data_IF_513581589410
#
_entry.id   IF_513581589410
#
_cell.length_a   1.000
_cell.length_b   1.000
_cell.length_c   1.000
_cell.angle_alpha   90.00
_cell.angle_beta   90.00
_cell.angle_gamma   90.00
#
_symmetry.space_group_name_H-M   'P 1'
#
loop_
_entity.id
_entity.type
_entity.pdbx_description
1 polymer ?
#
# COMPACT_ATOMS: atom_id res chain seq x y z
N UNK A 1 -19.89 24.08 4.34
CA UNK A 1 -18.73 23.41 4.84
C UNK A 1 -17.97 23.07 3.33
N UNK A 2 -18.94 22.85 2.35
CA UNK A 2 -18.48 22.20 0.75
C UNK A 2 -17.99 23.63 -0.12
N UNK A 3 -18.63 24.50 -0.32
CA UNK A 3 -18.70 25.80 -0.70
C UNK A 3 -17.23 26.28 -0.13
N UNK A 4 -16.45 26.13 0.61
CA UNK A 4 -15.27 26.73 1.70
C UNK A 4 -14.26 25.48 0.64
N UNK A 5 -14.54 24.28 0.87
CA UNK A 5 -13.27 23.56 0.11
C UNK A 5 -13.42 23.78 -0.83
N UNK A 6 -14.22 23.57 -1.65
CA UNK A 6 -14.31 23.66 -3.54
C UNK A 6 -13.26 24.86 -3.63
N UNK A 7 -13.31 26.31 -3.09
CA UNK A 7 -12.65 27.39 -3.07
C UNK A 7 -11.40 27.26 -3.02
N UNK A 8 -10.26 26.35 -1.86
CA UNK A 8 -9.49 26.09 -1.33
C UNK A 8 -9.42 25.18 -2.54
N UNK A 9 -9.30 24.26 -2.80
CA UNK A 9 -8.80 23.04 -3.57
C UNK A 9 -8.88 24.13 -4.88
N UNK A 10 -9.44 24.73 -5.64
CA UNK A 10 -9.27 25.59 -6.83
C UNK A 10 -8.33 26.49 -6.72
N UNK A 11 -8.03 26.99 -5.59
CA UNK A 11 -6.75 28.18 -4.90
C UNK A 11 -5.48 27.00 -5.29
N UNK A 12 -5.37 25.73 -4.62
CA UNK A 12 -4.33 25.29 -4.92
C UNK A 12 -4.03 24.53 -6.28
N UNK A 13 -5.11 24.09 -6.86
CA UNK A 13 -5.35 23.93 -8.07
C UNK A 13 -4.53 25.05 -9.61
N UNK A 14 -4.96 26.47 -9.02
CA UNK A 14 -4.17 27.14 -9.58
C UNK A 14 -2.92 27.50 -9.20
N UNK A 15 -2.40 27.97 -7.74
CA UNK A 15 -1.04 27.74 -7.35
C UNK A 15 -0.56 25.96 -7.97
N UNK A 16 -0.45 25.47 -8.24
CA UNK A 16 0.26 24.26 -8.46
C UNK A 16 0.53 24.10 -10.00
N UNK A 17 -0.55 24.58 -10.94
CA UNK A 17 -0.55 24.76 -12.23
C UNK A 17 -0.01 25.68 -12.95
N UNK A 18 -0.24 26.83 -12.36
CA UNK A 18 0.29 28.23 -13.10
C UNK A 18 1.41 28.74 -11.96
N UNK A 19 1.71 28.84 -10.95
CA UNK A 19 2.44 28.95 -9.94
C UNK A 19 3.71 29.23 -9.41
N UNK A 20 3.52 27.27 -9.71
CA UNK A 20 4.41 26.64 -9.34
C UNK A 20 5.54 26.57 -10.37
N UNK A 21 6.78 26.93 -9.84
CA UNK A 21 8.05 26.64 -10.85
C UNK A 21 8.89 25.80 -11.04
N UNK A 22 9.09 24.63 -9.81
CA UNK A 22 9.75 24.11 -9.38
C UNK A 22 9.10 22.79 -8.71
N UNK A 23 9.73 21.81 -8.40
CA UNK A 23 9.13 20.00 -7.54
C UNK A 23 8.74 21.30 -6.04
N UNK A 24 7.91 21.12 -5.86
CA UNK A 24 7.24 21.62 -3.91
C UNK A 24 8.46 21.20 -3.22
N UNK A 25 8.71 19.78 -3.10
CA UNK A 25 9.89 19.57 -2.25
C UNK A 25 11.31 20.50 -2.15
N UNK A 26 11.40 21.22 -3.58
CA UNK A 26 13.11 21.97 -3.49
C UNK A 26 12.57 23.27 -3.04
N UNK A 27 11.45 23.69 -3.41
CA UNK A 27 11.09 24.49 -2.80
C UNK A 27 10.59 24.93 -1.23
N UNK A 28 10.30 23.19 -0.36
CA UNK A 28 10.31 23.37 0.99
C UNK A 28 11.70 23.55 1.42
N UNK A 29 12.19 22.55 1.32
CA UNK A 29 13.54 22.67 1.29
C UNK A 29 14.07 23.95 1.83
N UNK A 30 14.07 24.68 0.59
CA UNK A 30 15.00 25.93 0.31
C UNK A 30 14.40 27.09 1.64
N UNK A 31 13.54 26.90 1.47
CA UNK A 31 12.63 28.07 2.83
C UNK A 31 13.07 27.27 3.90
N UNK A 32 12.93 26.13 4.50
CA UNK A 32 13.71 25.40 5.80
C UNK A 32 14.86 25.66 6.30
N UNK A 33 15.68 25.51 4.89
CA UNK A 33 17.45 25.69 4.86
C UNK A 33 17.38 27.20 5.31
N UNK A 34 16.58 27.87 4.50
CA UNK A 34 16.86 29.40 5.13
C UNK A 34 16.16 29.65 6.37
N UNK A 35 15.19 29.28 6.65
CA UNK A 35 14.87 29.71 8.23
C UNK A 35 15.78 28.84 8.98
N UNK A 36 16.38 27.31 9.04
CA UNK A 36 17.94 27.29 9.60
C UNK A 36 18.59 28.11 9.85
N UNK A 37 19.11 28.72 8.89
CA UNK A 37 20.20 30.22 8.56
C UNK A 37 20.38 30.95 9.75
N UNK A 38 18.58 31.98 9.63
CA UNK A 38 18.01 32.73 9.96
C UNK A 38 18.12 32.61 11.10
N UNK A 39 17.38 31.46 12.19
CA UNK A 39 17.23 31.51 13.04
C UNK A 39 18.40 30.88 13.84
N UNK A 40 19.24 30.33 13.60
CA UNK A 40 20.32 29.24 13.85
C UNK A 40 19.98 27.93 14.67
N UNK A 41 19.42 27.39 13.75
CA UNK A 41 18.47 25.92 14.35
C UNK A 41 19.39 25.03 14.36
N UNK A 42 19.62 24.52 15.38
CA UNK A 42 20.28 22.86 15.88
C UNK A 42 19.65 22.14 15.32
N UNK A 43 19.68 21.48 14.13
CA UNK A 43 19.21 20.03 13.25
C UNK A 43 19.57 19.24 14.07
N UNK A 44 20.77 19.12 14.70
CA UNK A 44 20.77 17.35 15.49
C UNK A 44 20.16 16.66 15.93
N UNK A 45 19.15 17.13 16.35
CA UNK A 45 17.90 16.70 17.09
C UNK A 45 16.64 16.49 16.65
N UNK A 46 16.07 15.90 15.68
CA UNK A 46 14.95 15.62 15.20
C UNK A 46 13.68 15.18 15.81
N UNK A 47 12.63 15.64 15.84
CA UNK A 47 10.99 14.88 16.70
C UNK A 47 10.30 14.61 15.85
N UNK A 48 10.43 13.32 15.86
CA UNK A 48 9.35 12.45 14.09
C UNK A 48 8.15 12.09 15.10
N UNK A 49 7.09 12.54 14.31
CA UNK A 49 5.52 12.01 14.76
C UNK A 49 4.75 11.51 13.72
N UNK A 50 3.92 10.77 13.67
CA UNK A 50 2.74 10.03 12.57
C UNK A 50 1.85 10.60 12.64
N UNK A 51 0.84 11.06 11.92
CA UNK A 51 -0.57 11.29 12.13
C UNK A 51 -1.47 10.91 10.77
N UNK A 52 -2.76 10.44 10.48
CA UNK A 52 -3.36 10.11 9.97
C UNK A 52 -4.31 10.95 9.01
N UNK A 53 -4.65 11.00 7.46
CA UNK A 53 -5.39 12.28 7.39
C UNK A 53 -6.78 11.26 6.85
N UNK A 54 -7.57 11.02 7.03
CA UNK A 54 -8.64 10.59 6.19
C UNK A 54 -8.93 11.18 4.61
N UNK A 55 -8.72 10.41 3.93
CA UNK A 55 -9.48 10.49 2.58
C UNK A 55 -11.51 11.33 2.04
N UNK A 56 -11.19 11.68 0.96
CA UNK A 56 -12.43 11.88 0.73
C UNK A 56 -13.44 10.69 -0.26
N UNK A 57 -12.57 9.49 -0.04
CA UNK A 57 -12.78 8.51 -0.74
C UNK A 57 -14.13 7.77 -0.38
N UNK A 58 -14.74 6.97 -1.22
CA UNK A 58 -15.64 5.77 -0.57
C UNK A 58 -15.09 5.17 0.22
N UNK A 59 -15.67 5.06 1.72
CA UNK A 59 -15.95 4.53 3.14
C UNK A 59 -15.88 2.81 2.66
N UNK A 60 -16.41 2.17 2.04
CA UNK A 60 -17.34 1.30 1.95
C UNK A 60 -16.15 0.37 0.91
N UNK A 61 -15.16 1.00 -0.35
CA UNK A 61 -15.01 0.33 -1.30
C UNK A 61 -13.57 0.61 -1.34
N UNK A 62 -12.84 -1.11 -1.36
CA UNK A 62 -11.89 -1.18 -0.94
C UNK A 62 -11.20 -2.25 -1.89
N UNK A 63 -9.36 -1.96 -1.92
CA UNK A 63 -8.96 -3.55 -2.81
C UNK A 63 -7.71 -3.78 -2.18
N UNK A 64 -7.53 -4.80 -1.98
CA UNK A 64 -6.48 -5.61 -1.03
C UNK A 64 -6.03 -6.52 -2.00
N UNK A 65 -3.95 -6.18 -2.18
CA UNK A 65 -3.40 -7.18 -2.97
C UNK A 65 -3.88 -8.84 -2.50
N UNK A 66 -3.44 -8.96 -0.89
CA UNK A 66 -3.59 -10.54 -0.94
C UNK A 66 -4.79 -11.16 -1.66
N UNK A 67 -6.07 -9.78 -1.23
CA UNK A 67 -7.44 -10.97 -1.52
C UNK A 67 -7.32 -11.00 -3.34
N UNK A 68 -6.52 -10.81 -4.56
CA UNK A 68 -6.24 -10.82 -5.66
C UNK A 68 -5.60 -11.70 -5.92
N UNK A 69 -4.43 -11.93 -5.11
CA UNK A 69 -3.33 -12.52 -5.25
C UNK A 69 -3.83 -14.31 -5.00
N UNK A 70 -4.82 -14.23 -3.92
CA UNK A 70 -5.21 -15.54 -3.68
C UNK A 70 -6.04 -16.02 -4.70
N UNK A 71 -7.44 -14.80 -4.81
CA UNK A 71 -8.14 -15.14 -6.21
C UNK A 71 -7.74 -15.40 -7.59
N UNK A 72 -6.63 -14.99 -8.24
CA UNK A 72 -5.43 -15.10 -9.42
C UNK A 72 -4.96 -16.70 -9.09
N UNK A 73 -4.48 -16.98 -8.06
CA UNK A 73 -4.17 -18.27 -7.76
C UNK A 73 -4.78 -19.49 -7.87
N UNK A 74 -5.83 -18.84 -7.71
CA UNK A 74 -7.40 -19.85 -7.54
C UNK A 74 -7.77 -20.08 -8.89
N UNK A 75 -7.93 -18.52 -9.77
CA UNK A 75 -8.22 -18.96 -10.96
C UNK A 75 -7.15 -19.57 -11.75
N UNK A 76 -5.94 -19.33 -11.92
CA UNK A 76 -5.03 -20.57 -12.44
C UNK A 76 -5.12 -21.22 -12.97
N UNK A 77 -5.36 -22.16 -11.12
CA UNK A 77 -5.99 -23.70 -11.25
C UNK A 77 -7.38 -23.96 -12.16
N UNK A 78 -7.90 -23.38 -11.88
CA UNK A 78 -9.38 -23.26 -12.84
C UNK A 78 -9.32 -22.98 -14.37
N UNK A 79 -8.52 -22.03 -14.85
CA UNK A 79 -8.01 -22.30 -16.25
C UNK A 79 -7.28 -23.26 -16.58
N UNK A 80 -6.39 -23.93 -16.08
CA UNK A 80 -5.66 -25.20 -16.19
C UNK A 80 -6.51 -26.47 -16.34
N UNK A 81 -7.98 -26.59 -15.70
CA UNK A 81 -8.84 -27.33 -15.85
C UNK A 81 -9.28 -27.32 -16.81
N UNK A 82 -9.90 -26.06 -17.41
CA UNK A 82 -10.61 -25.94 -18.77
C UNK A 82 -10.01 -25.49 -19.55
N UNK A 83 -8.74 -25.95 -19.50
CA UNK A 83 -8.09 -26.15 -20.80
C UNK A 83 -7.65 -27.78 -21.31
N UNK A 84 -7.68 -28.45 -20.02
CA UNK A 84 -7.73 -29.80 -19.97
C UNK A 84 -8.93 -30.58 -20.59
N UNK A 85 -10.12 -29.82 -20.03
CA UNK A 85 -11.59 -30.29 -20.66
C UNK A 85 -11.73 -29.61 -22.20
N UNK A 86 -11.70 -28.29 -22.55
CA UNK A 86 -11.80 -28.21 -23.68
C UNK A 86 -11.29 -28.52 -24.59
N UNK A 87 -9.82 -29.54 -24.17
CA UNK A 87 -8.79 -30.58 -25.03
C UNK A 87 -10.00 -31.77 -25.18
N UNK A 88 -10.62 -31.89 -24.17
CA UNK A 88 -11.56 -33.59 -24.03
C UNK A 88 -12.87 -33.21 -24.78
N UNK A 89 -13.28 -31.59 -25.11
CA UNK A 89 -14.77 -31.16 -25.38
C UNK A 89 -14.79 -31.50 -26.81
N UNK A 90 -13.93 -30.59 -27.32
CA UNK A 90 -13.64 -29.85 -28.65
C UNK A 90 -12.25 -30.04 -29.42
N UNK A 91 -11.40 -30.76 -28.89
CA UNK A 91 -10.56 -31.12 -29.13
C UNK A 91 -9.41 -30.15 -29.80
N UNK A 92 -9.17 -29.04 -29.22
CA UNK A 92 -8.16 -28.11 -29.65
C UNK A 92 -7.24 -27.92 -28.17
N UNK A 93 -5.85 -27.71 -28.46
CA UNK A 93 -4.87 -28.10 -27.50
C UNK A 93 -4.42 -26.86 -27.24
N UNK A 94 -3.85 -26.49 -26.07
CA UNK A 94 -3.12 -25.53 -25.47
C UNK A 94 -2.07 -25.95 -24.60
N UNK A 95 -1.27 -25.13 -24.13
CA UNK A 95 -0.43 -25.27 -23.01
C UNK A 95 -0.98 -24.65 -21.66
N UNK A 96 -0.52 -25.85 -20.99
CA UNK A 96 -0.83 -25.34 -19.49
C UNK A 96 0.34 -25.13 -18.74
N UNK A 97 -0.03 -23.77 -17.86
CA UNK A 97 0.88 -23.16 -16.80
C UNK A 97 0.59 -23.27 -15.34
N UNK A 98 1.47 -22.76 -14.66
CA UNK A 98 1.29 -22.28 -13.28
C UNK A 98 0.60 -21.01 -12.99
N UNK A 99 0.85 -20.22 -14.06
CA UNK A 99 0.27 -19.10 -13.54
C UNK A 99 0.20 -18.22 -15.21
N UNK A 100 -0.98 -17.70 -15.44
CA UNK A 100 -1.47 -17.08 -16.77
C UNK A 100 -1.61 -15.47 -16.78
N UNK A 101 -1.37 -14.49 -17.80
CA UNK A 101 -1.73 -13.34 -18.16
C UNK A 101 -2.75 -13.25 -18.51
N UNK A 102 -3.67 -11.80 -18.52
CA UNK A 102 -4.95 -11.19 -19.25
C UNK A 102 -4.51 -11.89 -20.89
N UNK A 103 -3.58 -11.20 -21.10
CA UNK A 103 -3.38 -11.28 -22.81
C UNK A 103 -3.31 -12.66 -23.05
N UNK A 104 -2.79 -13.83 -22.61
CA UNK A 104 -2.67 -15.24 -23.08
C UNK A 104 -4.32 -15.77 -22.79
N UNK A 105 -4.76 -15.29 -22.30
CA UNK A 105 -6.44 -16.02 -21.84
C UNK A 105 -7.34 -15.32 -22.80
N UNK A 106 -7.03 -14.03 -23.39
CA UNK A 106 -7.49 -13.37 -24.35
C UNK A 106 -7.17 -13.49 -25.64
N UNK A 107 -6.25 -14.38 -26.10
CA UNK A 107 -5.65 -14.91 -27.35
C UNK A 107 -6.73 -16.25 -27.59
N UNK A 108 -7.02 -17.12 -26.22
CA UNK A 108 -7.60 -18.03 -26.27
C UNK A 108 -9.07 -17.52 -26.52
N UNK A 109 -9.52 -16.96 -25.92
CA UNK A 109 -11.20 -16.62 -26.18
C UNK A 109 -11.22 -15.98 -27.82
N UNK A 110 -10.36 -14.86 -28.15
CA UNK A 110 -10.33 -14.63 -29.69
C UNK A 110 -10.35 -15.55 -30.30
N UNK A 111 -9.26 -16.66 -29.96
CA UNK A 111 -9.45 -17.93 -30.99
C UNK A 111 -10.45 -18.64 -31.16
N UNK A 112 -11.65 -18.88 -29.92
CA UNK A 112 -12.56 -19.69 -29.97
C UNK A 112 -13.62 -19.16 -30.15
N UNK A 113 -13.89 -17.16 -30.46
CA UNK A 113 -14.57 -16.37 -31.14
C UNK A 113 -14.47 -16.97 -32.53
N UNK A 114 -13.46 -16.76 -33.38
CA UNK A 114 -13.09 -17.45 -35.02
C UNK A 114 -13.30 -18.66 -35.16
N UNK A 115 -13.14 -19.52 -34.56
CA UNK A 115 -13.66 -20.80 -34.47
C UNK A 115 -15.38 -20.71 -34.55
N UNK A 116 -15.76 -20.20 -33.96
CA UNK A 116 -17.57 -19.99 -33.88
C UNK A 116 -17.95 -19.37 -35.21
N UNK A 117 -17.27 -18.09 -35.44
CA UNK A 117 -17.13 -17.49 -36.41
C UNK A 117 -17.33 -18.43 -38.00
N UNK A 118 -16.59 -18.88 -38.24
CA UNK A 118 -15.66 -19.98 -38.99
C UNK A 118 -17.27 -21.09 -39.10
N UNK A 119 -17.54 -21.82 -37.82
CA UNK A 119 -18.57 -22.65 -38.02
C UNK A 119 -19.97 -21.73 -38.12
N UNK A 120 -20.63 -20.61 -38.14
CA UNK A 120 -21.97 -20.07 -38.07
C UNK A 120 -22.23 -20.64 -36.79
N UNK A 121 -22.01 -20.58 -35.67
CA UNK A 121 -22.82 -20.18 -34.88
C UNK A 121 -23.22 -19.59 -34.09
N UNK A 122 -24.12 -18.98 -34.23
CA UNK A 122 -24.79 -18.01 -33.54
C UNK A 122 -24.78 -17.97 -31.93
N UNK A 123 -24.36 -16.72 -31.01
CA UNK A 123 -24.40 -16.16 -29.76
C UNK A 123 -25.92 -16.62 -29.65
N UNK A 124 -26.82 -17.75 -28.41
CA UNK A 124 -27.72 -17.53 -27.37
C UNK A 124 -27.70 -17.50 -26.24
N UNK A 125 -28.38 -16.99 -25.66
CA UNK A 125 -28.23 -16.54 -24.18
C UNK A 125 -29.81 -16.24 -23.84
N UNK A 126 -30.36 -16.64 -22.27
CA UNK A 126 -31.68 -16.51 -22.23
C UNK A 126 -31.88 -18.05 -21.60
N UNK A 127 -33.03 -18.12 -21.20
CA UNK A 127 -33.94 -19.34 -20.89
C UNK A 127 -34.71 -20.04 -22.29
N UNK A 128 -34.50 -21.54 -22.26
CA UNK A 128 -34.63 -22.22 -23.21
C UNK A 128 -34.01 -22.41 -24.41
N UNK A 129 -32.41 -21.53 -23.98
CA UNK A 129 -31.66 -22.14 -25.43
C UNK A 129 -30.61 -22.36 -25.02
N UNK A 130 -30.42 -23.35 -25.90
CA UNK A 130 -28.62 -24.58 -25.93
C UNK A 130 -27.65 -23.81 -26.28
N UNK A 131 -26.22 -23.86 -25.52
CA UNK A 131 -25.47 -22.94 -25.52
C UNK A 131 -24.70 -24.25 -26.45
N UNK A 132 -23.75 -24.20 -27.44
CA UNK A 132 -23.06 -25.28 -28.45
C UNK A 132 -21.99 -24.98 -27.20
N UNK A 133 -20.83 -26.26 -27.08
CA UNK A 133 -19.85 -26.57 -26.31
C UNK A 133 -18.82 -25.75 -26.69
N UNK A 134 -18.39 -24.77 -28.48
CA UNK A 134 -17.71 -23.82 -28.48
C UNK A 134 -18.17 -22.31 -27.79
N UNK A 135 -18.92 -22.10 -27.75
CA UNK A 135 -19.82 -20.91 -26.62
C UNK A 135 -19.55 -21.06 -25.30
N UNK A 136 -19.83 -22.29 -24.81
CA UNK A 136 -19.56 -22.33 -23.42
C UNK A 136 -17.78 -22.30 -23.23
N UNK A 137 -17.28 -23.08 -23.69
CA UNK A 137 -15.81 -22.64 -23.84
C UNK A 137 -15.14 -21.36 -23.86
N UNK A 138 -16.13 -20.45 -25.14
CA UNK A 138 -15.43 -18.96 -25.57
C UNK A 138 -15.86 -18.24 -24.15
N UNK A 139 -17.57 -18.16 -24.01
CA UNK A 139 -18.41 -17.44 -22.44
C UNK A 139 -17.07 -17.95 -21.28
N UNK A 140 -16.37 -18.57 -21.15
CA UNK A 140 -15.41 -19.59 -19.59
C UNK A 140 -14.05 -18.62 -19.82
N UNK A 141 -13.75 -18.69 -21.23
CA UNK A 141 -12.56 -18.15 -21.09
C UNK A 141 -12.32 -16.42 -21.16
N UNK A 142 -13.27 -15.75 -21.79
CA UNK A 142 -13.97 -14.56 -21.79
C UNK A 142 -14.01 -14.47 -20.19
N UNK A 143 -14.73 -15.02 -19.42
CA UNK A 143 -14.69 -14.75 -17.87
C UNK A 143 -13.75 -14.92 -17.37
N UNK A 144 -12.69 -15.44 -17.36
CA UNK A 144 -11.46 -15.79 -17.57
C UNK A 144 -10.56 -14.28 -17.41
N UNK A 145 -10.46 -13.99 -18.86
CA UNK A 145 -9.83 -12.72 -19.42
C UNK A 145 -10.17 -11.54 -18.54
N UNK A 146 -11.50 -11.22 -18.91
CA UNK A 146 -12.02 -10.19 -17.86
C UNK A 146 -11.85 -10.11 -16.19
N UNK A 147 -11.44 -11.41 -15.53
CA UNK A 147 -11.40 -11.05 -14.27
C UNK A 147 -9.65 -11.03 -13.69
N UNK A 148 -8.90 -11.40 -14.74
CA UNK A 148 -7.45 -11.54 -14.47
C UNK A 148 -6.57 -10.07 -15.02
N UNK A 149 -7.35 -9.57 -16.38
CA UNK A 149 -7.39 -8.12 -16.61
C UNK A 149 -7.55 -7.31 -15.49
N UNK A 150 -8.95 -7.13 -14.74
CA UNK A 150 -9.29 -6.71 -13.45
C UNK A 150 -8.09 -6.58 -12.55
N UNK A 151 -7.58 -7.76 -12.26
CA UNK A 151 -6.52 -8.26 -11.31
C UNK A 151 -5.27 -7.66 -11.82
N UNK A 152 -4.68 -8.13 -12.62
CA UNK A 152 -3.52 -7.11 -13.41
C UNK A 152 -3.66 -5.47 -13.46
N UNK A 153 -5.08 -4.91 -13.62
CA UNK A 153 -4.91 -3.38 -13.21
C UNK A 153 -5.07 -3.23 -11.89
N UNK A 154 -5.42 -3.82 -11.10
CA UNK A 154 -5.40 -2.87 -9.41
C UNK A 154 -4.12 -3.80 -8.76
N UNK A 155 -3.49 -4.64 -9.26
CA UNK A 155 -1.70 -4.73 -8.99
C UNK A 155 -1.13 -4.24 -9.80
N UNK A 156 -1.57 -3.28 -10.54
CA UNK A 156 -0.11 -2.35 -11.31
C UNK A 156 -0.38 -0.85 -10.43
N UNK A 157 -2.11 -0.21 -10.72
CA UNK A 157 -2.56 0.32 -9.32
C UNK A 157 -1.99 0.49 -7.89
N UNK A 158 -2.11 -0.89 -7.30
CA UNK A 158 -1.32 -0.90 -5.89
C UNK A 158 0.04 -1.03 -6.14
N UNK A 159 0.68 -1.10 -6.91
CA UNK A 159 2.19 -1.66 -6.79
C UNK A 159 2.84 -2.51 -6.13
N UNK A 160 4.25 -2.19 -5.80
CA UNK A 160 5.06 -3.49 -4.77
C UNK A 160 5.31 -3.27 -3.70
N UNK A 161 4.60 -1.79 -3.43
CA UNK A 161 5.15 -1.62 -1.89
C UNK A 161 4.11 -1.54 -0.50
N UNK A 162 2.43 -1.39 -1.53
CA UNK A 162 1.63 -1.02 -0.49
C UNK A 162 0.35 -2.48 -0.70
N UNK A 163 -0.19 -2.40 0.31
CA UNK A 163 -0.61 -3.76 0.13
C UNK A 163 -2.29 -3.39 0.36
N UNK A 164 -3.02 -2.32 -0.21
CA UNK A 164 -4.68 -2.20 -0.24
C UNK A 164 -4.57 -0.51 -0.88
N UNK A 165 -5.25 -0.33 -1.46
CA UNK A 165 -6.09 1.14 -1.84
C UNK A 165 -7.52 1.02 -1.77
N UNK A 166 -7.95 2.34 -1.54
CA UNK A 166 -9.26 2.68 -2.07
C UNK A 166 -9.58 2.67 -4.09
N UNK A 167 -11.07 2.61 -4.40
CA UNK A 167 -11.43 2.49 -5.69
C UNK A 167 -11.47 3.32 -6.32
N UNK A 168 -11.86 4.54 -5.27
CA UNK A 168 -12.65 6.21 -5.33
C UNK A 168 -11.30 6.81 -5.59
N UNK A 169 -10.10 6.35 -4.76
CA UNK A 169 -9.12 7.66 -4.54
C UNK A 169 -7.75 6.51 -4.31
N UNK A 170 -7.10 6.44 -4.92
CA UNK A 170 -5.99 4.92 -6.03
C UNK A 170 -4.84 5.35 -4.87
N UNK A 171 -4.70 6.31 -4.43
CA UNK A 171 -3.60 6.97 -3.53
C UNK A 171 -3.66 6.91 -1.95
N UNK A 172 -5.01 6.71 -1.50
CA UNK A 172 -5.35 6.61 -0.08
C UNK A 172 -5.22 5.01 0.05
N UNK A 173 -4.26 4.78 1.45
CA UNK A 173 -4.57 3.80 1.69
C UNK A 173 -5.37 3.35 3.00
N UNK A 174 -5.81 2.03 3.28
CA UNK A 174 -6.76 1.31 4.10
C UNK A 174 -5.47 1.92 5.96
N UNK A 175 -6.03 2.86 6.63
CA UNK A 175 -5.39 2.89 7.70
C UNK A 175 -6.30 2.59 8.80
N UNK A 176 -5.98 1.84 10.41
CA UNK A 176 -6.47 2.27 11.49
C UNK A 176 -6.81 3.66 11.89
N UNK A 177 -7.56 4.44 11.82
CA UNK A 177 -7.78 6.04 12.54
C UNK A 177 -8.38 6.03 13.47
N UNK A 178 -8.21 6.90 14.69
CA UNK A 178 -8.49 7.15 15.88
C UNK A 178 -9.69 7.57 15.67
N UNK A 179 -10.57 6.82 15.62
CA UNK A 179 -11.90 6.90 15.92
C UNK A 179 -12.78 6.79 17.14
N UNK A 180 -13.62 7.57 17.80
CA UNK A 180 -14.14 7.50 18.92
C UNK A 180 -14.61 6.22 19.69
N UNK A 181 -14.40 6.24 20.95
CA UNK A 181 -15.03 5.11 22.09
C UNK A 181 -15.85 4.23 21.87
N UNK A 182 -16.90 5.26 21.57
CA UNK A 182 -18.32 4.81 21.42
C UNK A 182 -19.04 3.92 20.43
N UNK A 183 -18.33 4.06 19.25
CA UNK A 183 -18.02 3.14 18.18
C UNK A 183 -17.57 1.93 18.04
N UNK A 184 -17.34 1.31 18.27
CA UNK A 184 -17.29 -0.53 18.62
C UNK A 184 -16.49 -1.22 17.35
N UNK A 185 -15.67 -0.32 16.43
CA UNK A 185 -14.87 -1.35 15.35
C UNK A 185 -13.69 -0.20 14.69
N UNK A 186 -12.54 -0.75 14.76
CA UNK A 186 -11.13 -0.99 14.32
C UNK A 186 -11.73 -1.18 12.71
N UNK A 187 -12.32 -0.35 12.31
CA UNK A 187 -12.77 -0.23 10.61
C UNK A 187 -11.77 0.66 10.14
N UNK A 188 -11.07 0.28 9.05
CA UNK A 188 -9.81 0.80 8.22
C UNK A 188 -10.73 1.73 7.25
N UNK A 189 -10.46 3.08 7.41
CA UNK A 189 -10.79 3.81 6.35
C UNK A 189 -9.54 4.52 5.37
N UNK A 190 -10.54 4.94 4.28
CA UNK A 190 -8.94 5.08 3.05
C UNK A 190 -8.19 6.51 3.58
N UNK A 191 -6.77 6.56 3.96
CA UNK A 191 -6.22 7.24 4.45
C UNK A 191 -4.51 7.94 3.86
N UNK A 192 -4.14 8.58 4.44
CA UNK A 192 -2.24 8.91 4.07
C UNK A 192 -2.00 8.90 5.47
N UNK A 193 -0.36 8.57 5.35
CA UNK A 193 -0.09 8.39 6.28
C UNK A 193 1.13 9.83 6.78
N UNK A 194 1.00 10.89 6.99
CA UNK A 194 1.27 11.97 7.38
C UNK A 194 2.66 11.71 7.97
N UNK A 195 4.00 12.35 7.72
CA UNK A 195 4.65 12.31 8.95
C UNK A 195 5.73 13.50 9.01
N UNK A 196 6.25 13.98 10.20
CA UNK A 196 7.01 15.16 10.06
C UNK A 196 7.91 15.23 11.02
N UNK A 197 8.97 15.91 10.66
CA UNK A 197 10.25 15.68 11.17
C UNK A 197 10.09 17.46 11.85
N UNK A 198 10.47 17.71 13.38
CA UNK A 198 10.59 19.04 14.31
C UNK A 198 11.83 19.05 14.75
N UNK A 199 12.70 20.29 14.27
CA UNK A 199 13.67 20.76 15.06
C UNK A 199 13.67 22.19 15.07
N UNK A 200 13.78 22.40 16.38
CA UNK A 200 13.90 23.56 17.32
C UNK A 200 12.59 24.43 17.05
N UNK A 201 11.50 23.74 17.48
CA UNK A 201 10.15 24.41 17.01
C UNK A 201 9.83 24.15 15.37
N UNK A 202 10.53 24.23 14.18
CA UNK A 202 10.55 24.23 12.96
C UNK A 202 10.40 22.98 12.23
N UNK A 203 8.99 22.78 11.24
CA UNK A 203 9.13 21.34 10.55
C UNK A 203 10.12 21.63 9.72
N UNK A 204 10.85 20.32 9.74
CA UNK A 204 12.13 20.44 8.79
C UNK A 204 12.47 19.00 7.86
N UNK A 205 11.60 18.20 8.10
CA UNK A 205 11.12 17.48 7.24
C UNK A 205 9.55 17.12 6.94
N UNK A 206 9.28 16.49 6.25
CA UNK A 206 7.54 16.15 6.03
C UNK A 206 7.14 15.27 4.32
N UNK A 207 6.69 14.54 4.95
CA UNK A 207 5.92 13.35 3.78
C UNK A 207 5.03 12.78 3.71
N UNK A 208 4.32 12.51 3.46
CA UNK A 208 2.98 10.86 2.65
C UNK A 208 3.56 9.79 2.40
N UNK A 209 3.22 8.65 2.82
CA UNK A 209 3.34 7.48 2.70
C UNK A 209 2.02 6.35 2.80
N UNK A 210 2.11 5.91 1.56
CA UNK A 210 1.04 5.04 1.75
C UNK A 210 1.02 3.61 2.04
N UNK A 211 1.77 3.33 3.16
CA UNK A 211 1.79 2.62 4.28
C UNK A 211 0.71 2.83 5.71
N UNK A 212 0.38 2.04 6.08
CA UNK A 212 -0.61 1.75 7.31
C UNK A 212 0.29 2.30 8.62
N UNK A 213 1.27 1.68 8.40
CA UNK A 213 2.17 1.63 9.69
C UNK A 213 3.34 2.16 9.84
N UNK A 214 3.78 2.87 10.68
CA UNK A 214 4.76 3.76 11.10
C UNK A 214 5.88 3.59 11.14
N UNK A 215 6.39 2.47 11.79
CA UNK A 215 8.10 1.55 11.21
C UNK A 215 8.23 1.78 9.89
N UNK A 216 7.95 1.59 8.84
CA UNK A 216 8.32 1.13 7.18
C UNK A 216 8.24 2.68 6.82
N UNK A 217 7.95 3.69 7.27
CA UNK A 217 8.27 5.35 6.72
C UNK A 217 9.30 6.04 7.37
N UNK A 218 10.20 5.27 8.68
CA UNK A 218 11.03 5.89 9.44
C UNK A 218 12.08 5.84 8.09
N UNK A 219 13.12 4.92 7.66
CA UNK A 219 14.10 4.62 6.04
C UNK A 219 13.56 5.73 5.10
N UNK A 220 12.54 5.76 4.46
CA UNK A 220 12.05 6.17 3.58
C UNK A 220 12.42 8.11 4.10
N UNK A 221 11.57 8.24 5.22
CA UNK A 221 11.65 9.84 5.94
C UNK A 221 13.20 10.55 5.69
N UNK A 222 14.00 9.32 6.19
CA UNK A 222 15.27 9.56 6.61
C UNK A 222 16.23 9.93 5.56
N UNK A 223 15.96 9.09 4.46
CA UNK A 223 16.76 9.48 3.16
C UNK A 223 16.08 10.50 2.75
N UNK A 224 15.07 10.71 2.75
CA UNK A 224 14.55 11.80 2.10
C UNK A 224 14.99 13.21 3.06
N UNK A 225 15.28 13.32 4.08
CA UNK A 225 16.07 14.24 4.39
C UNK A 225 17.69 14.63 3.72
N UNK A 226 17.79 12.84 4.37
CA UNK A 226 19.65 13.54 3.70
C UNK A 226 19.46 13.89 2.18
N UNK A 227 18.67 13.46 1.26
CA UNK A 227 18.86 13.73 -0.18
C UNK A 227 18.80 15.47 -0.26
N UNK A 228 18.39 16.00 0.47
CA UNK A 228 17.94 17.47 0.75
C UNK A 228 19.05 18.50 1.15
N UNK A 229 19.65 17.75 2.14
CA UNK A 229 20.19 18.55 3.18
C UNK A 229 22.04 17.74 2.87
N UNK A 230 21.98 16.78 2.65
CA UNK A 230 22.71 16.08 2.63
C UNK A 230 23.47 15.43 3.99
N UNK A 231 22.55 16.00 4.96
CA UNK A 231 23.17 15.37 6.47
C UNK A 231 22.25 14.66 6.89
N UNK A 232 22.42 13.54 8.22
CA UNK A 232 21.33 12.73 8.87
C UNK A 232 21.35 13.38 10.02
N UNK A 233 20.39 13.37 10.82
CA UNK A 233 20.31 13.57 12.31
C UNK A 233 21.28 12.95 13.12
N UNK A 234 21.93 13.81 13.99
CA UNK A 234 22.46 12.54 15.38
C UNK A 234 21.55 12.21 16.43
N UNK A 235 20.19 12.72 16.45
CA UNK A 235 19.07 12.03 17.32
C UNK A 235 17.81 11.89 16.68
N UNK A 236 17.81 11.06 15.55
CA UNK A 236 16.14 10.85 15.21
C UNK A 236 14.83 10.51 16.28
N UNK A 237 14.56 11.43 17.52
CA UNK A 237 13.97 10.57 18.67
C UNK A 237 12.49 10.48 17.65
N UNK A 238 12.12 9.47 17.97
CA UNK A 238 10.82 8.94 17.53
C UNK A 238 9.57 8.11 18.43
N UNK A 239 8.73 7.90 18.12
CA UNK A 239 7.58 6.75 19.34
C UNK A 239 7.93 5.28 19.19
N UNK A 240 7.12 4.42 19.67
CA UNK A 240 7.65 3.30 19.77
C UNK A 240 7.16 2.47 18.79
N UNK A 241 6.25 3.13 17.93
CA UNK A 241 5.68 2.81 16.30
C UNK A 241 6.94 2.48 15.90
N UNK A 242 7.31 3.71 15.26
CA UNK A 242 8.98 3.34 14.62
C UNK A 242 9.82 2.27 15.11
N UNK A 243 10.19 1.81 16.12
CA UNK A 243 11.44 1.19 16.99
C UNK A 243 10.85 -0.81 15.93
N UNK A 244 12.19 -0.72 15.28
CA UNK A 244 12.21 -2.00 14.61
C UNK A 244 14.28 -2.47 14.84
N UNK A 245 13.99 -4.11 14.49
CA UNK A 245 15.55 -4.28 14.46
C UNK A 245 16.13 -3.45 13.42
N UNK A 246 15.67 -3.14 12.14
CA UNK A 246 15.85 -2.70 11.04
C UNK A 246 16.24 -0.98 10.86
N UNK A 247 15.20 -0.23 11.67
CA UNK A 247 15.53 0.96 11.83
C UNK A 247 16.64 1.02 12.88
N UNK A 248 16.61 -0.05 13.85
CA UNK A 248 18.25 0.66 14.56
C UNK A 248 19.30 0.29 13.74
N UNK A 249 19.31 -0.97 13.15
CA UNK A 249 21.10 -1.18 12.48
C UNK A 249 20.76 -0.02 10.92
N UNK A 250 19.77 0.81 10.87
CA UNK A 250 19.93 1.78 9.76
C UNK A 250 20.40 2.80 10.28
N UNK A 251 19.79 3.76 11.98
CA UNK A 251 20.20 4.41 12.26
C UNK A 251 22.43 4.25 12.81
N UNK A 252 22.47 2.99 13.13
CA UNK A 252 23.72 2.69 13.66
C UNK A 252 24.53 2.96 12.37
N UNK A 253 24.18 2.56 10.98
CA UNK A 253 24.74 2.44 9.81
C UNK A 253 25.25 3.90 9.38
N UNK A 254 24.41 4.66 9.86
CA UNK A 254 24.14 6.08 9.43
C UNK A 254 24.85 6.58 10.50
N UNK A 255 25.02 6.49 11.60
CA UNK A 255 25.76 7.31 12.53
C UNK A 255 25.24 7.82 13.27
N UNK A 256 23.62 7.84 13.52
CA UNK A 256 22.34 8.19 14.00
C UNK A 256 22.79 7.43 15.50
N UNK A 257 21.89 7.95 16.50
CA UNK A 257 21.81 7.50 17.49
C UNK A 257 20.05 7.06 17.68
N UNK A 258 20.07 5.66 17.93
CA UNK A 258 18.80 4.90 18.26
C UNK A 258 17.87 5.44 18.83
N UNK A 259 17.68 6.46 19.00
CA UNK A 259 16.40 6.86 19.95
C UNK A 259 15.14 6.16 20.16
N UNK A 260 14.21 5.18 19.07
CA UNK A 260 13.26 4.90 19.55
C UNK A 260 13.22 3.75 20.39
N UNK A 261 11.85 3.98 21.33
CA UNK A 261 11.58 2.68 21.92
C UNK A 261 11.19 1.60 21.24
N UNK A 262 11.63 0.48 21.16
CA UNK A 262 10.76 -0.96 20.72
C UNK A 262 9.71 -1.14 21.24
N UNK A 263 8.78 -1.39 20.22
CA UNK A 263 7.64 -1.22 20.47
C UNK A 263 6.65 -2.19 21.97
N UNK A 264 7.28 -3.17 22.30
CA UNK A 264 6.98 -4.05 23.34
C UNK A 264 7.84 -2.91 25.09
N UNK A 265 8.38 -1.77 24.85
CA UNK A 265 8.90 -1.87 25.76
C UNK A 265 7.84 -1.07 27.19
N UNK A 266 7.02 -0.25 26.58
CA UNK A 266 6.05 -0.02 27.48
C UNK A 266 5.67 -1.05 28.24
N UNK A 267 4.52 -2.25 27.57
CA UNK A 267 4.11 -3.23 27.79
C UNK A 267 5.06 -4.22 28.30
N UNK A 268 6.21 -4.30 28.29
CA UNK A 268 6.77 -5.00 28.97
C UNK A 268 7.21 -4.44 30.46
N UNK A 269 6.65 -3.16 31.04
CA UNK A 269 7.08 -2.31 31.77
C UNK A 269 5.86 -2.43 32.99
N UNK A 270 4.71 -2.94 32.64
CA UNK A 270 3.49 -3.21 33.03
C UNK A 270 3.66 -4.26 34.04
N UNK A 271 3.18 -4.21 35.38
CA UNK A 271 3.13 -4.90 36.93
C UNK A 271 2.46 -6.69 35.80
N UNK A 272 1.20 -6.63 35.11
CA UNK A 272 0.05 -7.56 34.21
C UNK A 272 1.63 -8.97 33.35
N UNK A 273 2.12 -7.81 32.85
CA UNK A 273 3.50 -8.27 31.90
C UNK A 273 4.19 -9.39 32.83
N UNK A 274 5.07 -8.25 33.51
CA UNK A 274 5.72 -9.07 34.72
C UNK A 274 5.66 -10.47 35.55
N UNK A 275 4.14 -10.52 35.70
CA UNK A 275 3.77 -11.20 36.29
C UNK A 275 3.31 -12.71 35.26
N UNK A 276 3.91 -12.53 34.14
CA UNK A 276 4.28 -13.65 33.25
C UNK A 276 5.19 -14.70 33.30
N UNK A 277 5.34 -15.44 34.08
CA UNK A 277 6.13 -16.57 34.48
C UNK A 277 7.15 -17.09 33.10
N UNK A 278 6.25 -17.41 32.28
CA UNK A 278 6.43 -18.62 31.20
C UNK A 278 6.65 -17.46 30.10
N UNK A 279 6.68 -16.21 29.85
CA UNK A 279 7.36 -15.39 28.70
C UNK A 279 8.69 -15.19 28.57
N UNK A 280 9.36 -15.97 28.22
CA UNK A 280 10.46 -15.26 27.27
C UNK A 280 11.06 -13.94 28.10
N UNK A 281 11.05 -12.71 27.64
CA UNK A 281 11.02 -11.72 27.59
C UNK A 281 11.29 -11.04 29.39
N UNK A 282 10.66 -12.33 30.24
CA UNK A 282 10.86 -11.95 31.82
C UNK A 282 11.85 -12.91 32.25
N UNK A 283 12.34 -13.43 30.95
CA UNK A 283 13.64 -14.99 31.85
C UNK A 283 14.65 -14.16 32.46
N UNK A 284 15.64 -14.48 33.33
CA UNK A 284 16.48 -13.84 33.80
C UNK A 284 17.82 -14.38 33.16
N UNK A 285 18.54 -13.24 32.61
CA UNK A 285 19.66 -13.32 31.77
C UNK A 285 20.63 -13.58 32.77
N UNK A 286 21.58 -14.49 32.48
CA UNK A 286 22.98 -14.69 33.20
C UNK A 286 24.36 -14.63 32.29
N UNK A 287 25.33 -15.26 32.74
CA UNK A 287 26.61 -14.63 31.65
C UNK A 287 26.56 -16.13 30.38
N UNK A 288 25.89 -17.00 30.79
CA UNK A 288 25.72 -18.37 29.74
C UNK A 288 24.49 -18.67 28.60
N UNK A 289 23.57 -17.07 29.00
CA UNK A 289 22.20 -17.22 28.21
C UNK A 289 21.06 -16.66 29.30
N UNK A 290 19.45 -17.37 28.75
CA UNK A 290 19.01 -17.05 29.78
C UNK A 290 18.79 -18.65 30.33
#
# INVERSE_FOLDING_TARGET
MIKKSLRAYISFCVFVNNYLVDNIDNIFFDIVSRLIEIMCICTATMFIDGTKFESVANKYTFVWKKCILTNQNKLFKKITSSINEMRDQIGLLYDTKESYTAHEIGNIAEHLMEQMRKNNIEFVYGRGHKKSALQKCYDTFLNYFCRLDKYEYWLAVIGDFRNSCSKTDHDATMCALKMDYYCNTGLSRPAYNAQVAVADGIIVNACLYQTPGDTKTFIPFMERYHEYTGEYPLNPVADAAYGSLENYMYCLSKGMNPTMKYGMYAKKNTPSFKKKEYNPMNWETNSEGI
#
